data_IF_138530723552
#
_entry.id   IF_138530723552
#
_cell.length_a   1.000
_cell.length_b   1.000
_cell.length_c   1.000
_cell.angle_alpha   90.00
_cell.angle_beta   90.00
_cell.angle_gamma   90.00
#
_symmetry.space_group_name_H-M   'P 1'
#
loop_
_entity.id
_entity.type
_entity.pdbx_description
1 polymer ?
#
# COMPACT_ATOMS: atom_id res chain seq x y z
N UNK A 1 -6.38 8.20 1.90
CA UNK A 1 -4.96 8.32 1.75
C UNK A 1 -4.85 9.56 2.91
N UNK A 2 -3.84 9.01 3.68
CA UNK A 2 -3.03 9.72 5.10
C UNK A 2 -1.91 10.97 3.77
N UNK A 3 -1.46 12.15 4.54
CA UNK A 3 -0.68 13.46 4.39
C UNK A 3 0.41 12.79 4.67
N UNK A 4 1.36 12.04 3.85
CA UNK A 4 2.46 11.01 4.01
C UNK A 4 4.01 11.90 4.49
N UNK A 5 3.89 13.22 4.75
CA UNK A 5 5.01 14.03 5.24
C UNK A 5 5.55 13.44 6.60
N UNK A 6 4.12 12.62 7.72
CA UNK A 6 5.28 12.26 8.95
C UNK A 6 6.14 10.89 8.27
N UNK A 7 5.73 10.09 7.14
CA UNK A 7 6.56 9.54 7.04
C UNK A 7 7.75 9.99 6.30
N UNK A 8 8.52 11.00 6.08
CA UNK A 8 9.82 11.64 5.14
C UNK A 8 10.98 10.84 5.86
N UNK A 9 10.67 10.66 6.95
CA UNK A 9 11.73 10.33 7.47
C UNK A 9 12.59 8.48 6.54
N UNK A 10 11.28 8.07 6.37
CA UNK A 10 11.07 6.27 5.75
C UNK A 10 11.52 7.15 4.26
N UNK A 11 11.26 8.06 3.84
CA UNK A 11 11.42 7.85 2.13
C UNK A 11 12.70 8.07 1.71
N UNK A 12 12.03 7.44 0.36
CA UNK A 12 13.68 7.06 -0.72
C UNK A 12 13.57 7.62 -1.77
N UNK A 13 14.20 8.38 -2.51
CA UNK A 13 14.13 8.78 -3.97
C UNK A 13 13.87 7.63 -4.81
N UNK A 14 13.18 7.82 -6.10
CA UNK A 14 13.12 6.74 -7.45
C UNK A 14 13.60 7.67 -8.43
N UNK A 15 15.17 7.39 -9.03
CA UNK A 15 15.80 8.23 -10.16
C UNK A 15 15.35 9.73 -9.50
N UNK A 16 15.71 10.64 -8.69
CA UNK A 16 15.68 11.45 -7.94
C UNK A 16 14.50 12.18 -7.55
N UNK A 17 13.15 11.36 -8.19
CA UNK A 17 12.19 12.29 -7.62
C UNK A 17 11.66 11.40 -6.19
N UNK A 18 11.09 12.27 -5.71
CA UNK A 18 11.00 11.73 -3.71
C UNK A 18 9.19 11.92 -3.90
N UNK A 19 8.81 12.32 -4.92
CA UNK A 19 6.97 12.49 -4.78
C UNK A 19 6.63 13.49 -4.25
N UNK A 20 5.62 13.62 -3.48
CA UNK A 20 5.08 14.73 -2.92
C UNK A 20 3.80 14.05 -1.80
N UNK A 21 3.62 14.68 -0.88
CA UNK A 21 2.51 14.65 -0.03
C UNK A 21 1.73 13.46 0.43
N UNK A 22 1.46 12.82 -0.93
CA UNK A 22 0.80 11.55 -0.72
C UNK A 22 1.39 10.53 -1.84
N UNK A 23 2.08 10.93 -2.33
CA UNK A 23 2.83 9.67 -3.36
C UNK A 23 4.78 9.80 -2.85
N UNK A 24 4.93 8.70 -3.38
CA UNK A 24 6.49 8.29 -3.16
C UNK A 24 6.78 6.98 -2.61
N UNK A 25 8.16 6.43 -2.21
CA UNK A 25 8.92 5.49 -2.01
C UNK A 25 9.50 5.27 -1.04
N UNK A 26 9.26 4.28 0.12
CA UNK A 26 9.23 4.34 1.40
C UNK A 26 9.89 3.05 1.73
N UNK A 27 11.11 3.28 2.58
CA UNK A 27 11.73 1.82 2.98
C UNK A 27 11.29 2.36 4.59
N UNK A 28 10.38 1.08 5.17
CA UNK A 28 9.79 0.97 6.62
C UNK A 28 10.15 -0.20 7.14
N UNK A 29 10.18 0.21 8.44
CA UNK A 29 10.71 -0.73 9.79
C UNK A 29 9.19 -1.40 10.35
N UNK A 30 8.95 -2.50 9.97
CA UNK A 30 7.63 -3.67 11.04
C UNK A 30 7.98 -4.37 11.55
N UNK A 31 8.07 -4.63 12.82
CA UNK A 31 8.92 -5.43 14.01
C UNK A 31 9.71 -6.24 13.62
N UNK A 32 11.47 -4.75 12.95
CA UNK A 32 12.62 -5.17 13.05
C UNK A 32 12.86 -5.38 11.59
N UNK A 33 12.00 -5.75 11.03
CA UNK A 33 11.87 -6.12 9.55
C UNK A 33 11.89 -5.05 8.48
N UNK A 34 12.62 -5.20 7.30
CA UNK A 34 12.69 -4.40 6.47
C UNK A 34 11.28 -4.38 5.18
N UNK A 35 10.82 -3.43 4.52
CA UNK A 35 9.77 -3.53 3.68
C UNK A 35 10.09 -2.24 2.72
N UNK A 36 9.34 -2.17 1.76
CA UNK A 36 9.42 -1.20 0.54
C UNK A 36 7.97 -1.12 0.28
N UNK A 37 7.73 0.12 -0.22
CA UNK A 37 6.53 0.75 -0.13
C UNK A 37 6.27 1.65 -0.64
N UNK A 38 5.50 1.74 -1.80
CA UNK A 38 5.07 3.25 -2.97
C UNK A 38 3.97 3.32 -2.94
N UNK A 39 3.52 4.12 -2.75
CA UNK A 39 2.06 4.91 -2.21
C UNK A 39 2.36 5.95 -3.58
N UNK A 40 1.17 6.00 -4.41
CA UNK A 40 0.67 6.65 -5.15
C UNK A 40 -1.07 7.17 -5.15
N UNK A 41 -0.99 8.37 -5.88
CA UNK A 41 -2.48 8.43 -5.84
C UNK A 41 -2.85 9.26 -7.28
N UNK A 42 -4.22 8.65 -8.15
CA UNK A 42 -4.04 8.79 -9.82
C UNK A 42 -5.02 8.18 -10.11
N UNK A 43 -5.51 8.45 -11.18
CA UNK A 43 -6.71 7.24 -12.04
C UNK A 43 -7.78 7.16 -11.24
N UNK A 44 -8.17 8.08 -10.07
CA UNK A 44 -9.49 7.72 -9.46
C UNK A 44 -9.05 6.87 -7.92
N UNK A 45 -7.91 6.25 -7.84
CA UNK A 45 -7.35 5.35 -6.50
C UNK A 45 -6.08 6.19 -5.78
N UNK A 46 -6.24 5.91 -4.54
CA UNK A 46 -5.45 5.97 -3.58
C UNK A 46 -4.79 4.10 -3.66
N UNK A 47 -3.26 4.17 -3.80
CA UNK A 47 -2.46 2.78 -4.30
C UNK A 47 -1.41 2.53 -3.08
N UNK A 48 -0.62 1.85 -2.74
CA UNK A 48 0.00 1.57 -1.56
C UNK A 48 0.81 -0.40 -1.85
N UNK A 49 1.75 -0.31 -2.96
CA UNK A 49 2.10 -1.29 -3.16
C UNK A 49 3.67 -2.02 -1.92
N UNK A 50 3.48 -2.92 -1.25
CA UNK A 50 4.56 -3.01 -0.71
C UNK A 50 5.06 -4.30 -0.83
N UNK A 51 6.37 -4.74 -0.68
CA UNK A 51 7.41 -5.73 -0.93
C UNK A 51 8.12 -6.11 0.63
N UNK A 52 8.56 -7.58 0.60
CA UNK A 52 9.66 -7.33 1.95
C UNK A 52 11.08 -7.18 1.00
N UNK A 53 11.75 -7.53 1.91
CA UNK A 53 13.51 -6.79 1.45
C UNK A 53 13.87 -8.45 0.67
N UNK A 54 14.19 -8.36 -0.66
CA UNK A 54 14.48 -8.88 -1.74
C UNK A 54 13.37 -9.76 -2.20
N UNK A 55 12.10 -9.36 -2.12
CA UNK A 55 11.35 -10.23 -2.27
C UNK A 55 10.86 -11.79 -2.21
N UNK A 56 11.53 -12.03 -1.23
CA UNK A 56 11.94 -13.61 -0.51
C UNK A 56 10.43 -14.44 -0.52
N UNK A 57 9.20 -13.58 0.01
CA UNK A 57 7.39 -14.16 0.19
C UNK A 57 7.37 -12.90 0.66
N UNK A 58 5.56 -12.79 0.46
CA UNK A 58 4.76 -11.85 0.45
C UNK A 58 4.96 -11.11 2.23
N UNK A 59 4.53 -9.77 2.14
CA UNK A 59 3.68 -9.53 3.24
C UNK A 59 2.81 -10.19 4.17
N UNK A 60 3.29 -10.52 5.08
CA UNK A 60 2.07 -11.03 6.14
C UNK A 60 0.82 -10.43 6.02
N UNK A 61 -0.51 -10.73 6.37
CA UNK A 61 -1.68 -10.03 7.17
C UNK A 61 -1.71 -9.06 8.00
N UNK A 62 -0.83 -9.37 9.03
CA UNK A 62 -0.43 -8.38 10.22
C UNK A 62 0.90 -7.31 9.89
N UNK A 63 1.67 -7.51 8.99
CA UNK A 63 2.59 -6.41 8.16
C UNK A 63 1.65 -5.75 7.37
N UNK A 64 0.96 -5.91 6.71
CA UNK A 64 -0.31 -5.38 6.02
C UNK A 64 -1.16 -4.58 6.29
N UNK A 65 -1.69 -5.07 7.70
CA UNK A 65 -2.45 -4.45 8.55
C UNK A 65 -1.47 -2.92 9.14
N UNK A 66 -0.25 -3.07 9.20
CA UNK A 66 0.49 -1.95 10.05
C UNK A 66 0.49 -1.25 8.89
N UNK A 67 0.96 -1.36 7.77
CA UNK A 67 1.23 -1.05 6.27
C UNK A 67 -0.50 0.20 6.17
N UNK A 68 -1.69 -0.71 6.50
CA UNK A 68 -2.56 0.06 6.00
C UNK A 68 -2.55 1.19 6.88
N UNK A 69 -2.70 0.79 8.54
CA UNK A 69 -2.57 2.04 9.56
C UNK A 69 -1.86 3.57 9.02
N UNK A 70 -0.80 3.36 8.79
CA UNK A 70 0.67 3.88 8.11
C UNK A 70 0.22 4.78 7.04
N UNK A 71 -0.40 4.41 5.85
CA UNK A 71 -0.67 5.17 5.08
C UNK A 71 -2.11 5.50 4.25
N UNK A 72 -2.99 4.63 5.19
CA UNK A 72 -4.79 5.21 5.05
C UNK A 72 -5.27 5.33 6.55
N UNK A 73 -6.31 6.46 6.38
CA UNK A 73 -6.97 6.80 7.56
C UNK A 73 -7.45 5.90 7.98
N UNK A 74 -8.05 5.92 9.55
CA UNK A 74 -8.14 4.96 10.67
C UNK A 74 -9.34 3.95 9.83
N UNK A 75 -10.50 4.99 9.05
CA UNK A 75 -11.88 4.74 9.06
C UNK A 75 -12.09 4.73 7.24
N UNK A 76 -11.01 4.59 6.73
CA UNK A 76 -10.71 4.22 5.23
C UNK A 76 -11.18 2.97 4.82
N UNK A 77 -11.77 2.34 3.81
CA UNK A 77 -11.42 0.76 3.81
C UNK A 77 -10.35 0.81 2.56
N UNK A 78 -9.23 -0.69 2.90
CA UNK A 78 -8.63 -0.14 1.49
C UNK A 78 -8.44 -2.15 1.49
N UNK A 79 -8.49 -2.28 0.10
CA UNK A 79 -8.85 -3.98 -0.41
C UNK A 79 -7.78 -4.21 -0.99
N UNK A 80 -7.37 -5.83 -1.21
CA UNK A 80 -6.36 -6.03 -1.88
C UNK A 80 -7.07 -7.04 -2.89
N UNK A 81 -7.19 -6.36 -4.26
CA UNK A 81 -8.07 -7.36 -5.57
C UNK A 81 -6.95 -8.39 -5.84
N UNK A 82 -7.98 -9.72 -6.15
CA UNK A 82 -7.61 -10.84 -6.44
C UNK A 82 -7.76 -11.03 -8.05
N UNK A 83 -7.39 -10.52 -9.00
CA UNK A 83 -8.08 -10.15 -10.85
C UNK A 83 -7.91 -11.69 -10.98
N UNK A 84 -8.85 -11.50 -12.11
CA UNK A 84 -8.62 -12.84 -13.04
C UNK A 84 -7.30 -13.20 -13.57
N UNK A 85 -6.76 -14.62 -13.61
CA UNK A 85 -5.79 -14.43 -14.08
C UNK A 85 -5.09 -14.06 -15.19
N UNK A 86 -5.92 -13.87 -16.17
CA UNK A 86 -5.81 -12.87 -16.89
C UNK A 86 -4.96 -11.80 -17.46
N UNK A 87 -5.41 -11.03 -16.51
CA UNK A 87 -4.96 -9.56 -15.79
C UNK A 87 -4.16 -9.68 -14.70
N UNK A 88 -4.23 -10.62 -14.14
CA UNK A 88 -3.00 -10.99 -12.99
C UNK A 88 -1.54 -10.91 -13.31
N UNK A 89 -1.21 -9.65 -13.52
CA UNK A 89 0.26 -8.93 -13.82
C UNK A 89 0.84 -8.67 -12.62
N UNK A 90 1.79 -9.62 -12.52
CA UNK A 90 2.83 -9.27 -11.73
C UNK A 90 3.81 -9.06 -11.81
N UNK A 91 4.59 -7.94 -11.62
CA UNK A 91 5.24 -6.97 -11.92
C UNK A 91 6.64 -6.98 -11.22
N UNK A 92 6.17 -7.16 -9.90
CA UNK A 92 7.06 -7.59 -8.91
C UNK A 92 6.76 -8.53 -7.71
N UNK A 93 7.77 -9.78 -8.02
CA UNK A 93 7.69 -11.30 -7.87
C UNK A 93 7.04 -10.71 -5.62
N UNK A 94 5.92 -11.47 -5.01
CA UNK A 94 5.81 -11.41 -3.59
C UNK A 94 5.11 -10.14 -3.38
N UNK A 95 5.06 -9.31 -4.21
CA UNK A 95 4.02 -7.27 -3.57
C UNK A 95 2.57 -7.82 -3.64
N UNK A 96 2.32 -7.35 -2.36
CA UNK A 96 1.00 -7.13 -1.92
C UNK A 96 0.70 -5.45 -2.56
N UNK A 97 -0.60 -5.57 -2.72
CA UNK A 97 -1.15 -3.94 -2.88
C UNK A 97 -2.43 -3.48 -2.06
N UNK A 98 -2.77 -2.29 -1.40
CA UNK A 98 -3.90 -1.62 -0.90
C UNK A 98 -4.42 -0.74 -1.63
N UNK A 99 -5.54 -0.62 -2.42
CA UNK A 99 -6.10 0.18 -2.73
C UNK A 99 -7.49 0.41 -2.10
N UNK A 100 -7.67 1.75 -2.58
CA UNK A 100 -8.75 2.55 -2.21
C UNK A 100 -9.28 3.53 -3.49
N UNK A 101 -10.68 3.63 -4.19
CA UNK A 101 -11.23 4.42 -4.96
C UNK A 101 -11.17 5.58 -4.27
N UNK A 102 -11.12 6.98 -4.34
CA UNK A 102 -11.35 8.16 -4.38
C UNK A 102 -12.57 8.72 -4.46
N UNK A 103 -13.44 8.67 -5.74
CA UNK A 103 -14.66 8.76 -5.76
C UNK A 103 -16.07 8.10 -5.44
N UNK A 104 -16.03 6.55 -5.04
CA UNK A 104 -16.94 5.87 -4.97
C UNK A 104 -16.69 5.56 -3.67
N UNK A 105 -17.94 4.64 -3.23
CA UNK A 105 -17.52 4.13 -1.46
C UNK A 105 -17.13 2.71 -2.26
N UNK A 106 -16.82 2.19 -1.38
CA UNK A 106 -16.44 0.73 -1.21
C UNK A 106 -17.67 -0.28 -0.99
N UNK A 107 -18.27 -0.96 -1.34
CA UNK A 107 -19.08 -2.16 -1.05
C UNK A 107 -18.24 -2.91 -0.01
N UNK A 108 -18.90 -2.82 1.41
CA UNK A 108 -18.73 -3.11 2.49
C UNK A 108 -19.25 -4.46 2.67
N UNK A 109 -18.64 -5.53 3.12
CA UNK A 109 -19.18 -7.20 3.39
C UNK A 109 -20.21 -6.73 4.50
N UNK A 110 -21.24 -7.33 4.83
CA UNK A 110 -22.49 -7.32 5.95
C UNK A 110 -21.66 -7.56 7.49
N UNK A 111 -21.75 -7.09 8.17
CA UNK A 111 -21.05 -6.55 9.37
C UNK A 111 -21.03 -8.00 10.15
N UNK A 112 -22.30 -9.13 9.56
CA UNK A 112 -22.30 -9.97 10.91
C UNK A 112 -20.83 -10.99 10.19
N UNK A 113 -20.46 -10.86 8.88
CA UNK A 113 -19.34 -11.77 9.11
C UNK A 113 -17.81 -11.07 8.75
N UNK A 114 -17.72 -9.86 9.20
CA UNK A 114 -16.22 -9.65 10.01
C UNK A 114 -15.87 -9.51 10.60
#
# INVERSE_FOLDING_TARGET
>A
MKNLTSLNRYREPINGDWGNNYEGCFKIFLNGKAFFAVASVGGGWDHVSVSTKNNKRCPTWDEMRMVKEMFFEPDEWAVQYNPPANDNISICDNCLHLWRPQNVDLPKPPKEFV
#
